data_IF_789820914062
#
_entry.id   IF_789820914062
#
_cell.length_a   1.000
_cell.length_b   1.000
_cell.length_c   1.000
_cell.angle_alpha   90.00
_cell.angle_beta   90.00
_cell.angle_gamma   90.00
#
_symmetry.space_group_name_H-M   'P 1'
#
loop_
_entity.id
_entity.type
_entity.pdbx_description
1 polymer ?
#
# COMPACT_ATOMS: atom_id res chain seq x y z
N UNK A 1 8.77 1.52 -19.51
CA UNK A 1 7.92 0.52 -20.19
C UNK A 1 6.79 -0.66 -18.94
N UNK A 2 5.54 0.79 -19.14
CA UNK A 2 4.71 0.06 -17.87
C UNK A 2 4.17 -1.08 -18.40
N UNK A 3 4.38 -2.11 -17.03
CA UNK A 3 3.67 -3.34 -17.05
C UNK A 3 1.90 -3.84 -17.03
N UNK A 4 1.75 -2.62 -16.07
CA UNK A 4 0.11 -2.86 -16.12
C UNK A 4 -0.49 -1.71 -15.81
N UNK A 5 -1.58 -1.65 -16.71
CA UNK A 5 -2.35 -0.08 -17.21
C UNK A 5 -3.69 -0.46 -15.91
N UNK A 6 -3.99 0.68 -14.90
CA UNK A 6 -4.94 0.43 -14.22
C UNK A 6 -6.07 0.92 -14.67
N UNK A 7 -7.58 -0.12 -14.64
CA UNK A 7 -9.09 0.64 -15.25
C UNK A 7 -9.25 1.18 -14.72
N UNK A 8 -10.12 1.82 -15.08
CA UNK A 8 -10.78 3.11 -14.44
C UNK A 8 -11.38 2.76 -12.88
N UNK A 9 -11.85 1.88 -12.87
CA UNK A 9 -11.81 1.41 -11.39
C UNK A 9 -10.79 1.24 -10.38
N UNK A 10 -9.97 0.83 -10.63
CA UNK A 10 -8.27 0.78 -10.12
C UNK A 10 -7.70 1.81 -9.95
N UNK A 11 -8.01 2.93 -11.07
CA UNK A 11 -7.69 3.96 -11.23
C UNK A 11 -8.32 5.15 -9.84
N UNK A 12 -10.05 4.93 -9.79
CA UNK A 12 -10.45 5.50 -8.58
C UNK A 12 -10.13 5.20 -7.31
N UNK A 13 -9.69 3.54 -7.42
CA UNK A 13 -9.29 3.13 -6.25
C UNK A 13 -7.90 4.09 -5.44
N UNK A 14 -7.44 3.70 -6.54
CA UNK A 14 -5.79 4.80 -6.55
C UNK A 14 -5.75 6.21 -5.79
N UNK A 15 -7.10 7.13 -6.57
CA UNK A 15 -7.01 8.07 -5.87
C UNK A 15 -8.23 8.31 -4.72
N UNK A 16 -8.66 7.17 -4.11
CA UNK A 16 -9.06 7.05 -3.36
C UNK A 16 -8.33 6.97 -1.95
N UNK A 17 -6.95 5.93 -2.46
CA UNK A 17 -6.36 5.61 -1.36
C UNK A 17 -5.44 6.72 -1.11
N UNK A 18 -5.24 7.85 -2.09
CA UNK A 18 -4.00 8.57 -1.78
C UNK A 18 -4.72 9.68 -1.29
N UNK A 19 -6.27 10.17 -1.62
CA UNK A 19 -7.08 11.21 -0.55
C UNK A 19 -7.33 10.81 0.51
N UNK A 20 -7.12 9.57 0.92
CA UNK A 20 -7.46 8.77 2.22
C UNK A 20 -5.56 8.90 2.79
N UNK A 21 -5.24 9.47 2.65
CA UNK A 21 -3.22 9.30 3.04
C UNK A 21 -2.67 10.62 2.81
N UNK A 22 -2.46 11.80 3.32
CA UNK A 22 -2.25 12.78 2.84
C UNK A 22 -1.60 13.38 4.01
N UNK A 23 -1.65 13.00 5.11
CA UNK A 23 -0.30 13.29 6.05
C UNK A 23 1.14 12.76 5.57
N UNK A 24 2.07 13.38 5.84
CA UNK A 24 3.35 13.01 5.41
C UNK A 24 3.71 11.92 6.81
N UNK A 25 3.46 11.67 7.94
CA UNK A 25 3.59 10.91 8.89
C UNK A 25 3.23 9.54 8.51
N UNK A 26 1.44 9.59 7.90
CA UNK A 26 1.11 8.75 7.59
C UNK A 26 1.70 8.19 6.05
N UNK A 27 2.31 8.53 5.39
CA UNK A 27 2.74 8.15 4.10
C UNK A 27 4.47 7.42 4.36
N UNK A 28 4.40 8.15 5.33
CA UNK A 28 6.04 7.64 5.83
C UNK A 28 5.95 6.43 6.69
N UNK A 29 4.92 5.86 7.29
CA UNK A 29 4.74 4.71 8.01
C UNK A 29 4.23 4.04 6.99
N UNK A 30 3.45 4.43 6.07
CA UNK A 30 3.20 3.74 4.88
C UNK A 30 3.92 3.16 4.28
N UNK A 31 4.79 3.92 3.79
CA UNK A 31 6.11 3.40 2.93
C UNK A 31 7.08 2.71 3.57
N UNK A 32 7.52 2.26 5.18
CA UNK A 32 7.91 1.56 5.93
C UNK A 32 7.33 0.23 5.56
N UNK A 33 5.88 0.25 6.57
CA UNK A 33 4.59 -0.51 7.05
C UNK A 33 4.58 -2.08 5.41
N UNK A 34 4.22 -1.38 4.82
CA UNK A 34 3.66 -1.95 3.12
C UNK A 34 4.73 -2.87 2.22
N UNK A 35 5.93 -2.96 2.32
CA UNK A 35 7.02 -3.74 2.09
C UNK A 35 7.37 -4.10 3.35
N UNK A 36 7.69 -4.07 4.68
CA UNK A 36 7.61 -5.04 5.64
C UNK A 36 6.56 -6.30 5.63
N UNK A 37 5.10 -5.93 5.42
CA UNK A 37 4.17 -6.59 5.40
C UNK A 37 4.50 -7.70 4.09
N UNK A 38 4.68 -6.60 2.77
CA UNK A 38 4.11 -7.82 1.47
C UNK A 38 5.47 -8.06 1.73
N UNK A 39 6.80 -8.34 1.82
CA UNK A 39 7.57 -9.61 2.36
C UNK A 39 7.93 -10.46 3.33
N UNK A 40 7.03 -10.23 4.48
CA UNK A 40 6.65 -11.34 5.34
C UNK A 40 6.12 -13.05 4.51
N UNK A 41 5.09 -12.06 3.60
CA UNK A 41 3.93 -13.22 3.06
C UNK A 41 5.12 -14.68 2.38
N UNK A 42 6.04 -13.90 1.48
CA UNK A 42 6.55 -15.25 0.85
C UNK A 42 8.14 -15.76 1.76
N UNK A 43 8.65 -14.92 2.85
CA UNK A 43 9.09 -15.56 3.82
C UNK A 43 8.42 -16.57 4.98
N UNK A 44 7.32 -15.77 4.74
CA UNK A 44 6.81 -16.71 6.34
C UNK A 44 5.87 -18.28 5.59
N UNK A 45 6.02 -18.04 4.34
CA UNK A 45 5.75 -19.40 3.23
C UNK A 45 6.20 -20.40 3.60
N UNK A 46 7.83 -20.37 4.23
CA UNK A 46 8.70 -21.30 4.42
C UNK A 46 9.06 -21.55 6.12
N UNK A 47 9.05 -22.67 6.25
CA UNK A 47 9.12 -22.88 7.49
C UNK A 47 10.11 -22.22 8.53
N UNK A 48 10.94 -22.16 7.60
CA UNK A 48 12.24 -21.73 8.37
C UNK A 48 12.32 -19.88 8.00
N UNK A 49 11.35 -19.47 7.42
CA UNK A 49 11.75 -17.91 7.03
C UNK A 49 10.20 -17.45 8.15
N UNK A 50 9.45 -18.48 8.63
CA UNK A 50 8.26 -18.03 9.78
C UNK A 50 8.54 -17.05 10.78
N UNK A 51 9.57 -18.02 11.73
CA UNK A 51 10.02 -16.90 13.25
C UNK A 51 10.21 -15.15 12.40
N UNK A 52 10.82 -15.09 11.53
CA UNK A 52 11.56 -13.84 11.08
C UNK A 52 10.05 -12.82 10.42
N UNK A 53 9.27 -14.01 9.84
CA UNK A 53 8.07 -13.45 8.99
C UNK A 53 7.53 -12.72 9.94
N UNK A 54 7.23 -13.18 11.40
CA UNK A 54 6.15 -12.97 12.69
C UNK A 54 5.96 -11.31 12.81
N UNK A 55 7.57 -11.17 13.14
CA UNK A 55 7.98 -10.07 13.29
C UNK A 55 7.73 -8.31 12.47
N UNK A 56 7.98 -9.09 11.41
CA UNK A 56 8.01 -8.49 10.49
C UNK A 56 6.75 -7.77 9.91
N UNK A 57 5.56 -8.86 9.81
CA UNK A 57 4.01 -8.92 9.40
C UNK A 57 3.69 -7.76 10.82
N UNK A 58 3.89 -7.97 12.02
CA UNK A 58 3.54 -7.39 13.05
C UNK A 58 4.22 -5.81 13.28
N UNK A 59 5.33 -5.92 12.83
CA UNK A 59 5.60 -4.23 12.99
C UNK A 59 5.17 -3.90 11.75
N UNK A 60 5.00 -4.02 10.68
CA UNK A 60 4.45 -3.66 9.42
C UNK A 60 3.50 -3.08 9.72
N UNK A 61 2.16 -3.92 10.53
CA UNK A 61 1.14 -3.33 10.09
C UNK A 61 1.09 -2.28 11.35
N UNK A 62 1.65 -2.28 12.68
CA UNK A 62 1.90 -1.46 13.90
C UNK A 62 2.45 0.06 12.82
N UNK A 63 2.99 0.12 11.49
CA UNK A 63 3.44 1.43 10.92
C UNK A 63 2.51 1.49 10.60
N UNK A 64 1.35 0.99 10.00
CA UNK A 64 0.19 0.99 9.34
C UNK A 64 -0.98 1.82 10.37
N UNK A 65 -1.23 1.19 11.61
CA UNK A 65 -2.27 1.74 12.40
C UNK A 65 -1.68 3.04 12.91
N UNK A 66 -0.33 3.16 13.30
CA UNK A 66 0.54 4.53 13.50
C UNK A 66 -0.02 5.34 12.63
N UNK A 67 0.25 5.14 11.48
CA UNK A 67 0.44 6.43 10.25
C UNK A 67 -1.35 6.82 10.39
N UNK A 68 -2.34 6.36 10.63
CA UNK A 68 -3.89 6.76 10.57
C UNK A 68 -4.15 6.87 11.82
N UNK A 69 -3.43 6.84 12.81
CA UNK A 69 -3.55 7.65 13.79
C UNK A 69 -3.09 9.09 13.98
N UNK A 70 -2.23 9.15 13.13
CA UNK A 70 -1.90 10.37 12.59
C UNK A 70 -2.38 11.04 11.66
N UNK A 71 -3.34 10.64 10.67
CA UNK A 71 -4.36 10.73 9.75
C UNK A 71 -5.35 11.80 10.33
N UNK A 72 -5.80 10.83 11.34
CA UNK A 72 -7.36 10.54 12.18
C UNK A 72 -8.40 9.76 11.45
N UNK A 73 -8.33 9.37 9.79
CA UNK A 73 -9.00 8.59 8.87
C UNK A 73 -8.89 7.29 9.17
N UNK A 74 -10.31 6.14 9.35
CA UNK A 74 -10.00 4.73 9.57
C UNK A 74 -9.25 4.80 8.25
N UNK A 75 -8.61 2.91 8.31
CA UNK A 75 -7.75 2.67 7.16
C UNK A 75 -9.15 2.28 6.31
N UNK A 76 -8.26 2.69 4.99
CA UNK A 76 -9.55 2.58 3.82
C UNK A 76 -9.59 0.83 3.53
N UNK A 77 -9.10 0.01 4.05
CA UNK A 77 -9.15 -1.45 3.65
C UNK A 77 -10.59 -1.96 4.42
N UNK A 78 -11.04 -1.20 5.57
CA UNK A 78 -12.12 -1.39 6.10
C UNK A 78 -13.26 -1.30 5.42
N UNK A 79 -13.35 -0.39 4.53
CA UNK A 79 -14.48 -0.33 3.62
C UNK A 79 -14.24 -1.08 2.30
N UNK A 80 -13.07 -1.18 1.81
CA UNK A 80 -13.42 -1.90 0.75
C UNK A 80 -11.66 -2.83 0.67
N UNK A 81 -11.28 -4.36 0.97
CA UNK A 81 -10.41 -4.99 1.16
C UNK A 81 -8.96 -5.26 -0.47
N UNK A 82 -10.06 -4.06 -1.72
CA UNK A 82 -9.21 -3.63 -3.09
C UNK A 82 -7.92 -2.87 -1.95
N UNK A 83 -7.54 -2.53 -1.23
CA UNK A 83 -7.08 -1.02 -1.16
C UNK A 83 -5.95 -1.28 -0.22
N UNK A 84 -6.17 -2.70 0.19
CA UNK A 84 -4.70 -3.50 0.49
C UNK A 84 -4.04 -3.92 -0.29
N UNK A 85 -4.34 -4.15 -1.64
CA UNK A 85 -3.36 -3.95 -3.21
C UNK A 85 -3.13 -2.94 -3.80
N UNK A 86 -4.38 -1.76 -3.66
CA UNK A 86 -3.98 -0.34 -4.20
C UNK A 86 -2.92 -0.03 -3.41
N UNK A 87 -2.98 -0.02 -2.10
CA UNK A 87 -1.37 0.28 -0.90
C UNK A 87 -0.16 -0.06 -2.07
N UNK A 88 -0.37 -1.47 -1.88
CA UNK A 88 1.00 -2.18 -2.67
C UNK A 88 1.67 -1.32 -3.84
N UNK A 89 0.48 -1.43 -4.76
CA UNK A 89 0.42 -0.40 -6.16
C UNK A 89 1.03 1.21 -5.55
N UNK A 90 0.57 1.61 -4.90
CA UNK A 90 0.70 3.04 -4.90
C UNK A 90 2.09 3.56 -4.11
N UNK A 91 2.75 2.14 -3.36
CA UNK A 91 4.20 2.36 -2.97
C UNK A 91 5.27 1.69 -3.80
N UNK A 92 4.37 1.41 -4.83
CA UNK A 92 6.04 1.01 -5.86
C UNK A 92 5.89 2.30 -7.06
N UNK A 93 4.87 3.23 -6.54
CA UNK A 93 4.82 4.66 -7.60
C UNK A 93 5.68 5.51 -7.08
N UNK A 94 5.42 5.01 -5.55
CA UNK A 94 5.94 5.93 -4.61
C UNK A 94 7.33 6.25 -4.55
N UNK A 95 8.16 4.98 -4.86
CA UNK A 95 9.70 4.11 -5.08
C UNK A 95 10.12 4.48 -6.40
N UNK A 96 9.27 4.80 -7.41
CA UNK A 96 9.60 5.16 -8.71
C UNK A 96 9.99 3.79 -9.61
N UNK A 97 9.28 2.96 -8.99
CA UNK A 97 8.77 1.66 -10.05
C UNK A 97 8.04 2.06 -11.09
N UNK A 98 8.32 2.37 -12.17
CA UNK A 98 7.33 2.43 -13.65
C UNK A 98 6.30 0.95 -13.68
N UNK A 99 6.03 0.46 -12.96
CA UNK A 99 5.08 -0.96 -12.98
C UNK A 99 3.27 -0.34 -13.05
N UNK A 100 3.29 0.73 -12.64
CA UNK A 100 1.60 1.01 -13.13
C UNK A 100 1.19 2.29 -13.85
N UNK A 101 0.41 2.22 -15.01
CA UNK A 101 0.38 3.30 -15.78
C UNK A 101 -1.06 3.55 -15.48
N UNK A 102 -1.34 5.00 -15.32
CA UNK A 102 -2.72 5.46 -15.02
C UNK A 102 -3.53 5.64 -16.54
N UNK A 103 -4.59 5.50 -16.64
CA UNK A 103 -5.19 5.94 -17.94
C UNK A 103 -5.29 7.62 -17.52
N UNK A 104 -4.36 8.32 -18.61
CA UNK A 104 -4.53 9.89 -18.78
C UNK A 104 -5.82 10.00 -18.93
N UNK A 105 -5.96 11.06 -17.78
CA UNK A 105 -7.27 11.65 -17.82
C UNK A 105 -7.57 12.53 -18.89
N UNK A 106 -8.24 11.71 -19.97
CA UNK A 106 -8.88 12.63 -20.92
C UNK A 106 -9.34 14.21 -20.74
N UNK A 107 -8.38 15.29 -20.49
CA UNK A 107 -8.90 16.71 -19.64
C UNK A 107 -10.28 16.70 -20.45
N UNK A 108 -10.95 17.03 -19.83
CA UNK A 108 -12.57 17.90 -20.43
C UNK A 108 -12.33 19.19 -20.24
#
# INVERSE_FOLDING_TARGET
>A
MALVKLSPEWSELMDRYQADHQHPVNQACHQVGIPLIAASLPIGATLIGLPLAIPMFTVGWTFQFVGHAFEGKKPSFVDDKRQLLTGLLWWTQKIGLPIVERPTSTAS
#
